data_IF_146780617867
#
_entry.id   IF_146780617867
#
_cell.length_a   1.000
_cell.length_b   1.000
_cell.length_c   1.000
_cell.angle_alpha   90.00
_cell.angle_beta   90.00
_cell.angle_gamma   90.00
#
_symmetry.space_group_name_H-M   'P 1'
#
loop_
_entity.id
_entity.type
_entity.pdbx_description
1 polymer ?
#
# COMPACT_ATOMS: atom_id res chain seq x y z
N UNK A 1 -4.72 -12.97 -23.35
CA UNK A 1 -5.40 -13.13 -22.44
C UNK A 1 -5.46 -12.22 -21.35
N UNK A 2 -4.24 -10.87 -20.99
CA UNK A 2 -4.48 -10.19 -19.79
C UNK A 2 -4.38 -10.86 -18.35
N UNK A 3 -4.15 -11.88 -18.54
CA UNK A 3 -4.15 -12.36 -17.35
C UNK A 3 -3.42 -13.55 -17.28
N UNK A 4 -2.84 -14.17 -16.25
CA UNK A 4 -2.53 -15.73 -15.96
C UNK A 4 -3.44 -16.52 -15.70
N UNK A 5 -4.68 -17.62 -16.33
CA UNK A 5 -5.29 -18.54 -16.12
C UNK A 5 -5.17 -19.17 -14.81
N UNK A 6 -6.35 -19.18 -13.95
CA UNK A 6 -5.91 -20.23 -13.03
C UNK A 6 -6.11 -21.87 -13.03
N UNK A 7 -6.62 -22.28 -14.47
CA UNK A 7 -6.65 -23.60 -14.54
C UNK A 7 -5.95 -24.21 -15.95
N UNK A 8 -4.47 -23.49 -15.54
CA UNK A 8 -3.06 -23.87 -16.62
C UNK A 8 -2.60 -24.53 -16.23
N UNK A 9 -2.60 -25.26 -14.78
CA UNK A 9 -1.37 -26.04 -14.01
C UNK A 9 -0.28 -24.65 -13.68
N UNK A 10 -0.57 -23.29 -13.83
CA UNK A 10 0.42 -22.50 -13.36
C UNK A 10 -0.42 -21.48 -12.18
N UNK A 11 0.28 -21.90 -10.78
CA UNK A 11 -0.05 -21.37 -9.49
C UNK A 11 0.29 -20.01 -9.53
N UNK A 12 -0.35 -19.31 -8.34
CA UNK A 12 -0.37 -18.24 -7.53
C UNK A 12 -0.45 -17.30 -9.21
N UNK A 13 -1.35 -17.37 -9.62
CA UNK A 13 -1.69 -16.67 -11.17
C UNK A 13 -1.78 -15.43 -11.01
N UNK A 14 -3.31 -15.34 -10.04
CA UNK A 14 -3.47 -14.24 -9.74
C UNK A 14 -2.66 -13.23 -9.08
N UNK A 15 -1.63 -13.56 -8.07
CA UNK A 15 -0.79 -12.74 -7.80
C UNK A 15 0.75 -12.31 -8.70
N UNK A 16 0.57 -13.12 -9.72
CA UNK A 16 1.60 -13.01 -10.90
C UNK A 16 1.03 -11.82 -11.66
N UNK A 17 -0.49 -11.76 -11.94
CA UNK A 17 -1.01 -11.03 -13.04
C UNK A 17 -0.97 -10.02 -12.20
N UNK A 18 -1.37 -9.25 -11.33
CA UNK A 18 -0.85 -7.97 -10.61
C UNK A 18 0.11 -7.65 -10.78
N UNK A 19 1.53 -8.44 -9.84
CA UNK A 19 2.66 -7.79 -9.84
C UNK A 19 3.16 -7.58 -11.07
N UNK A 20 2.80 -8.36 -12.15
CA UNK A 20 3.25 -8.54 -13.66
C UNK A 20 2.22 -6.65 -14.28
N UNK A 21 1.32 -6.56 -13.88
CA UNK A 21 0.57 -5.47 -14.06
C UNK A 21 1.51 -3.88 -13.46
N UNK A 22 1.85 -4.44 -12.33
CA UNK A 22 2.54 -2.89 -11.81
C UNK A 22 4.40 -3.57 -12.37
N UNK A 23 4.65 -4.14 -12.92
CA UNK A 23 6.05 -4.16 -13.96
C UNK A 23 6.02 -3.83 -15.00
N UNK A 24 5.31 -3.98 -15.70
CA UNK A 24 4.64 -3.72 -17.11
C UNK A 24 4.37 -1.83 -17.28
N UNK A 25 3.99 -1.26 -15.78
CA UNK A 25 3.88 0.59 -15.64
C UNK A 25 5.05 0.64 -15.27
N UNK A 26 6.02 0.07 -14.59
CA UNK A 26 7.20 0.33 -14.22
C UNK A 26 8.29 0.37 -15.91
N UNK A 27 8.17 -0.62 -16.78
CA UNK A 27 8.57 -0.49 -17.75
C UNK A 27 8.44 0.90 -18.76
N UNK A 28 7.16 1.09 -18.59
CA UNK A 28 6.22 2.01 -19.18
C UNK A 28 6.72 3.18 -18.98
N UNK A 29 6.79 3.53 -17.67
CA UNK A 29 7.42 4.51 -17.19
C UNK A 29 9.20 5.12 -16.95
N UNK A 30 10.47 3.69 -17.64
CA UNK A 30 11.43 4.09 -17.96
C UNK A 30 11.71 3.84 -19.48
N UNK A 31 10.45 3.61 -20.40
CA UNK A 31 10.52 3.78 -21.71
C UNK A 31 10.23 5.66 -21.80
N UNK A 32 9.31 5.88 -21.30
CA UNK A 32 8.73 7.87 -20.80
C UNK A 32 10.38 8.29 -20.50
N UNK A 33 11.00 7.94 -19.32
CA UNK A 33 12.16 8.29 -18.84
C UNK A 33 13.52 8.52 -20.32
N UNK A 34 13.37 7.86 -20.88
CA UNK A 34 14.30 7.26 -22.60
C UNK A 34 13.57 8.09 -23.66
N UNK A 35 12.84 8.45 -23.26
CA UNK A 35 12.02 9.33 -24.43
C UNK A 35 11.75 8.39 -26.05
N UNK A 36 11.50 6.76 -25.42
CA UNK A 36 11.14 6.09 -26.41
C UNK A 36 9.94 6.18 -27.34
N UNK A 37 9.71 5.89 -28.52
CA UNK A 37 8.70 6.03 -28.98
C UNK A 37 7.33 5.46 -28.87
N UNK A 38 6.60 6.18 -29.07
CA UNK A 38 5.49 6.25 -28.43
C UNK A 38 4.33 5.04 -28.30
N UNK A 39 4.52 4.08 -29.80
CA UNK A 39 4.16 3.01 -30.29
C UNK A 39 4.80 1.96 -29.12
N UNK A 40 6.23 2.03 -29.50
CA UNK A 40 7.12 1.00 -28.71
C UNK A 40 6.41 0.49 -27.33
N UNK A 41 6.18 2.14 -26.44
CA UNK A 41 6.23 1.85 -24.63
C UNK A 41 4.68 1.88 -24.82
N UNK A 42 3.62 1.72 -25.78
CA UNK A 42 1.85 1.88 -25.44
C UNK A 42 1.26 0.52 -25.43
N UNK A 43 1.91 -0.91 -25.76
CA UNK A 43 2.03 -2.00 -25.15
C UNK A 43 2.11 -2.20 -23.41
N UNK A 44 2.89 -1.67 -22.90
CA UNK A 44 3.10 -1.70 -21.55
C UNK A 44 2.14 -0.91 -20.66
N UNK A 45 1.60 0.31 -21.21
CA UNK A 45 0.75 1.20 -20.88
C UNK A 45 -0.36 0.48 -20.73
N UNK A 46 -0.79 -0.22 -21.76
CA UNK A 46 -2.05 -1.19 -22.03
C UNK A 46 -2.39 -2.53 -20.77
N UNK A 47 -0.60 -2.61 -20.80
CA UNK A 47 -0.65 -4.12 -19.80
C UNK A 47 -0.68 -3.92 -18.66
N UNK A 48 -0.40 -2.58 -17.98
CA UNK A 48 -0.39 -1.60 -16.64
C UNK A 48 -1.67 -2.11 -15.98
N UNK A 49 -2.46 -1.67 -17.28
CA UNK A 49 -4.04 -2.07 -16.52
C UNK A 49 -5.13 -3.64 -16.64
N UNK A 50 -3.89 -4.78 -16.75
CA UNK A 50 -3.93 -5.59 -16.77
C UNK A 50 -4.80 -6.73 -15.09
N UNK A 51 -4.42 -5.78 -14.34
CA UNK A 51 -5.04 -5.90 -12.73
C UNK A 51 -6.51 -6.11 -12.74
N UNK A 52 -7.44 -5.12 -13.86
CA UNK A 52 -9.01 -4.96 -13.73
C UNK A 52 -9.56 -6.49 -14.21
N UNK A 53 -8.90 -7.19 -14.79
CA UNK A 53 -9.04 -8.39 -15.52
C UNK A 53 -9.34 -9.35 -14.55
N UNK A 54 -8.65 -9.25 -13.16
CA UNK A 54 -8.58 -10.35 -12.26
C UNK A 54 -10.27 -9.94 -11.01
N UNK A 55 -10.63 -8.43 -10.91
CA UNK A 55 -11.48 -8.03 -10.35
C UNK A 55 -12.76 -7.80 -10.71
N UNK A 56 -13.27 -9.24 -9.58
CA UNK A 56 -14.69 -9.71 -9.26
C UNK A 56 -15.40 -8.61 -8.86
N UNK A 57 -16.61 -8.08 -9.22
CA UNK A 57 -17.62 -7.26 -8.82
C UNK A 57 -18.41 -7.33 -7.96
N UNK A 58 -18.84 -8.83 -7.75
CA UNK A 58 -19.62 -9.28 -7.04
C UNK A 58 -19.33 -9.25 -5.27
N UNK A 59 -18.05 -9.51 -5.36
CA UNK A 59 -17.09 -9.52 -3.94
C UNK A 59 -16.08 -8.89 -3.94
N UNK A 60 -15.93 -7.76 -4.69
CA UNK A 60 -15.02 -6.53 -4.97
C UNK A 60 -13.62 -6.68 -4.53
N UNK A 61 -13.21 -7.80 -5.02
CA UNK A 61 -11.59 -8.42 -4.56
C UNK A 61 -11.43 -9.03 -6.06
N UNK A 62 -9.62 -9.04 -5.81
CA UNK A 62 -9.28 -10.30 -6.87
C UNK A 62 -9.67 -11.81 -7.34
N UNK A 63 -9.85 -12.44 -7.84
CA UNK A 63 -10.17 -13.29 -7.65
C UNK A 63 -9.54 -14.30 -9.03
N UNK A 64 -9.21 -15.47 -9.25
CA UNK A 64 -8.68 -16.51 -9.73
C UNK A 64 -9.49 -16.44 -11.38
N UNK A 65 -9.04 -16.56 -12.53
CA UNK A 65 -10.15 -16.44 -13.49
C UNK A 65 -9.54 -17.71 -14.71
N UNK A 66 -10.08 -18.55 -15.19
CA UNK A 66 -9.89 -19.31 -16.33
C UNK A 66 -9.75 -18.97 -17.44
N UNK A 67 -9.26 -19.53 -18.07
CA UNK A 67 -8.59 -19.71 -19.62
C UNK A 67 -9.74 -18.88 -20.47
N UNK A 68 -11.10 -19.66 -20.37
CA UNK A 68 -11.78 -19.78 -20.78
C UNK A 68 -12.98 -18.15 -20.37
N UNK A 69 -12.01 -17.25 -19.40
CA UNK A 69 -12.86 -16.30 -18.84
C UNK A 69 -14.30 -15.86 -17.64
N UNK A 70 -14.32 -17.31 -17.57
CA UNK A 70 -14.99 -17.23 -16.54
C UNK A 70 -14.05 -17.02 -14.71
N UNK A 71 -14.69 -16.40 -14.03
CA UNK A 71 -13.92 -16.31 -12.61
C UNK A 71 -14.28 -18.27 -12.12
N UNK A 72 -12.79 -18.36 -11.60
CA UNK A 72 -12.93 -19.84 -10.81
C UNK A 72 -13.91 -20.07 -10.09
N UNK A 73 -14.75 -21.34 -9.62
CA UNK A 73 -15.67 -21.54 -8.60
C UNK A 73 -15.67 -22.52 -8.30
N UNK A 74 -15.57 -22.98 -6.88
CA UNK A 74 -16.15 -21.75 -5.47
C UNK A 74 -15.03 -21.33 -5.28
N UNK A 75 -15.60 -19.86 -5.52
CA UNK A 75 -14.63 -18.71 -4.72
C UNK A 75 -14.28 -18.84 -2.97
N UNK A 76 -13.35 -18.77 -2.68
CA UNK A 76 -13.04 -18.73 -1.09
C UNK A 76 -12.31 -17.81 -0.92
N UNK A 77 -12.81 -16.31 -0.65
CA UNK A 77 -11.08 -15.27 -0.33
C UNK A 77 -10.23 -15.16 0.92
N UNK A 78 -10.41 -16.22 1.82
CA UNK A 78 -10.12 -16.61 2.68
C UNK A 78 -9.04 -17.46 2.22
N UNK A 79 -9.10 -18.57 1.53
CA UNK A 79 -8.54 -19.42 1.25
C UNK A 79 -6.56 -18.41 0.85
N UNK A 80 -5.89 -19.47 1.70
CA UNK A 80 -4.41 -19.11 1.35
C UNK A 80 -3.75 -19.61 0.25
N UNK A 81 -2.46 -19.03 -0.38
CA UNK A 81 -2.22 -20.16 -2.14
C UNK A 81 -2.72 -20.24 -3.14
N UNK A 82 -2.94 -21.02 -3.73
CA UNK A 82 -3.80 -21.05 -4.77
C UNK A 82 -3.73 -20.37 -5.76
N UNK A 83 -4.40 -19.36 -5.83
CA UNK A 83 -4.39 -18.22 -7.16
C UNK A 83 -3.15 -17.55 -6.20
N UNK A 84 -3.07 -16.88 -4.88
CA UNK A 84 -2.35 -15.75 -4.15
C UNK A 84 -0.76 -17.06 -3.92
N UNK A 85 0.15 -15.60 -3.34
CA UNK A 85 1.09 -16.22 -2.77
C UNK A 85 1.00 -15.94 -1.56
N UNK A 86 1.52 -16.58 -0.30
CA UNK A 86 1.61 -16.51 1.33
C UNK A 86 0.33 -15.72 1.95
N UNK A 87 -1.07 -15.71 0.87
CA UNK A 87 -1.64 -14.84 1.41
C UNK A 87 -3.27 -15.29 0.24
N UNK A 88 -4.21 -14.32 1.04
CA UNK A 88 -5.58 -14.75 0.10
C UNK A 88 -5.77 -13.02 -0.49
N UNK A 89 -7.10 -13.21 -1.02
CA UNK A 89 -7.70 -11.91 -2.01
C UNK A 89 -7.39 -10.99 -1.27
N UNK A 90 -7.76 -11.00 0.05
CA UNK A 90 -7.95 -9.79 1.22
C UNK A 90 -6.63 -9.10 1.10
N UNK A 91 -5.34 -9.96 1.04
CA UNK A 91 -4.23 -9.30 0.88
C UNK A 91 -3.66 -8.74 -0.15
N UNK A 92 -4.05 -9.13 -1.51
CA UNK A 92 -3.14 -9.07 -2.53
C UNK A 92 -3.98 -8.42 -3.42
N UNK A 93 -5.72 -8.36 -3.05
CA UNK A 93 -6.65 -7.12 -3.85
C UNK A 93 -6.10 -5.76 -3.93
N UNK A 94 -5.23 -5.52 -2.88
CA UNK A 94 -4.68 -3.74 -2.27
C UNK A 94 -3.54 -3.89 -3.51
N UNK A 95 -3.02 -5.06 -4.50
CA UNK A 95 -1.27 -4.63 -5.02
C UNK A 95 -1.84 -4.20 -6.20
N UNK A 96 -2.16 -3.16 -6.35
CA UNK A 96 -2.52 -2.05 -7.48
C UNK A 96 -1.28 -0.59 -7.17
N UNK A 97 -0.35 -0.50 -6.98
CA UNK A 97 0.75 0.32 -6.39
C UNK A 97 0.66 1.64 -7.04
N UNK A 98 0.47 1.29 -8.10
CA UNK A 98 0.94 2.43 -9.39
C UNK A 98 -0.51 2.81 -9.92
N UNK A 99 -1.79 2.13 -9.51
CA UNK A 99 -3.09 3.07 -10.14
C UNK A 99 -4.28 2.67 -8.47
N UNK A 100 -4.10 3.41 -7.93
CA UNK A 100 -4.81 3.17 -6.48
C UNK A 100 -6.08 3.67 -7.16
N UNK A 101 -6.15 4.70 -7.89
CA UNK A 101 -7.45 5.63 -8.45
C UNK A 101 -8.17 4.50 -9.04
N UNK A 102 -7.56 3.87 -10.07
CA UNK A 102 -8.48 3.04 -11.08
C UNK A 102 -9.13 1.57 -10.21
N UNK A 103 -8.55 1.15 -8.98
CA UNK A 103 -8.96 0.06 -8.32
C UNK A 103 -10.10 0.79 -7.15
N UNK A 104 -10.19 3.04 -7.22
CA UNK A 104 -11.29 3.24 -6.42
C UNK A 104 -12.45 3.08 -7.10
N UNK A 105 -12.28 2.80 -8.35
CA UNK A 105 -13.43 3.07 -9.19
C UNK A 105 -13.68 2.10 -9.44
N UNK A 106 -13.26 0.66 -9.33
CA UNK A 106 -13.49 -0.61 -9.61
C UNK A 106 -14.45 -0.88 -8.37
N UNK A 107 -14.03 -0.43 -7.09
CA UNK A 107 -14.54 -0.68 -5.94
C UNK A 107 -16.32 0.48 -5.90
N UNK A 108 -16.37 0.76 -6.81
CA UNK A 108 -17.59 2.15 -6.84
C UNK A 108 -17.54 3.09 -6.23
N UNK A 109 -16.19 3.65 -6.42
CA UNK A 109 -15.72 5.21 -5.40
C UNK A 109 -15.04 4.93 -4.44
N UNK A 110 -14.41 6.11 -3.76
CA UNK A 110 -13.79 6.29 -2.23
C UNK A 110 -14.47 5.72 -1.20
N UNK A 111 -15.90 5.51 -0.93
CA UNK A 111 -16.42 4.84 -0.18
C UNK A 111 -16.18 3.39 0.30
N UNK A 112 -16.88 2.70 -1.19
CA UNK A 112 -16.61 1.66 -1.41
C UNK A 112 -14.82 0.74 -1.28
N UNK A 113 -14.09 1.38 -1.52
CA UNK A 113 -12.39 1.40 -1.39
C UNK A 113 -12.56 1.64 0.26
N UNK A 114 -12.77 2.55 0.86
CA UNK A 114 -12.59 2.48 2.30
C UNK A 114 -13.31 1.61 3.36
N UNK A 115 -15.00 1.15 3.00
CA UNK A 115 -15.39 -0.06 3.33
C UNK A 115 -15.05 -1.57 3.67
N UNK A 116 -14.11 -1.57 2.00
CA UNK A 116 -13.17 -3.46 2.22
C UNK A 116 -12.06 -2.90 2.82
N UNK A 117 -11.46 -1.61 3.18
CA UNK A 117 -10.27 -1.50 3.71
C UNK A 117 -10.15 -1.91 5.48
N UNK A 118 -11.63 -0.88 5.72
CA UNK A 118 -11.91 -1.04 7.14
C UNK A 118 -12.01 -2.59 7.16
N UNK A 119 -12.68 -3.28 6.64
CA UNK A 119 -13.12 -4.80 6.57
C UNK A 119 -11.75 -5.48 6.93
N UNK A 120 -10.92 -5.49 6.14
CA UNK A 120 -9.46 -5.92 6.98
C UNK A 120 -8.98 -5.87 8.01
N UNK A 121 -9.49 -4.79 9.02
CA UNK A 121 -9.17 -4.88 10.24
C UNK A 121 -10.47 -5.67 11.66
N UNK A 122 -11.68 -5.97 10.94
CA UNK A 122 -12.87 -6.02 11.56
C UNK A 122 -13.25 -7.55 10.98
N UNK A 123 -12.40 -8.05 9.99
CA UNK A 123 -12.94 -9.35 9.91
C UNK A 123 -12.00 -10.42 10.96
N UNK A 124 -12.90 -11.50 11.32
CA UNK A 124 -12.15 -12.13 12.35
C UNK A 124 -10.82 -12.99 11.17
N UNK A 125 -9.32 -13.14 12.14
CA UNK A 125 -8.60 -13.68 11.57
C UNK A 125 -8.71 -15.59 11.20
N UNK A 126 -9.97 -15.64 10.30
CA UNK A 126 -10.14 -17.13 9.58
C UNK A 126 -9.63 -16.79 8.65
N UNK A 127 -8.59 -18.26 7.98
CA UNK A 127 -8.13 -18.59 6.79
C UNK A 127 -8.68 -20.54 6.30
N UNK A 128 -8.53 -20.67 5.62
CA UNK A 128 -7.92 -21.68 4.35
C UNK A 128 -6.85 -22.13 4.10
N UNK A 129 -6.34 -23.24 5.14
CA UNK A 129 -5.23 -23.54 4.79
C UNK A 129 -4.81 -24.93 3.72
N UNK A 130 -6.09 -25.18 3.11
CA UNK A 130 -6.52 -26.42 2.31
C UNK A 130 -5.37 -26.54 1.03
N UNK A 131 -4.81 -25.66 0.59
CA UNK A 131 -3.64 -25.33 -0.34
C UNK A 131 -2.23 -26.18 0.14
N UNK A 132 -2.23 -25.67 1.30
CA UNK A 132 -0.26 -25.73 1.91
C UNK A 132 -0.86 -26.83 2.55
N UNK A 133 -1.92 -27.43 2.92
CA UNK A 133 -2.05 -28.53 3.63
C UNK A 133 -1.91 -28.75 5.69
N UNK A 134 -1.39 -27.88 6.07
CA UNK A 134 -1.17 -27.25 7.21
C UNK A 134 -0.83 -25.44 7.44
N UNK A 135 -1.36 -25.41 9.10
CA UNK A 135 -1.02 -23.94 8.76
C UNK A 135 0.47 -23.44 9.00
N UNK A 136 1.01 -22.40 8.51
CA UNK A 136 2.05 -22.23 7.93
C UNK A 136 2.45 -21.25 9.08
N UNK A 137 3.89 -20.37 8.88
CA UNK A 137 4.05 -20.07 10.39
C UNK A 137 3.20 -17.92 9.53
N UNK A 138 2.76 -17.96 8.55
CA UNK A 138 2.40 -16.54 8.16
C UNK A 138 0.96 -16.79 8.81
N UNK A 139 0.43 -17.49 8.44
CA UNK A 139 -0.87 -17.79 8.79
C UNK A 139 -1.23 -18.05 10.15
N UNK A 140 -0.24 -18.48 11.21
CA UNK A 140 -0.32 -18.21 12.66
C UNK A 140 0.33 -17.16 13.16
N UNK A 141 1.16 -16.22 12.53
CA UNK A 141 1.18 -14.62 12.73
C UNK A 141 0.37 -14.09 12.74
N UNK A 142 -0.25 -14.21 11.94
CA UNK A 142 -1.58 -13.38 11.16
C UNK A 142 -2.43 -13.23 12.57
N UNK A 143 -2.73 -14.68 13.03
CA UNK A 143 -3.96 -15.36 13.47
C UNK A 143 -3.68 -14.49 14.73
N UNK A 144 -2.23 -14.58 15.58
CA UNK A 144 -2.18 -13.95 16.54
C UNK A 144 -1.82 -12.71 17.06
N UNK A 145 -1.68 -11.59 16.32
CA UNK A 145 -1.77 -10.20 15.87
C UNK A 145 -3.04 -9.25 16.44
N UNK A 146 -4.02 -10.72 16.33
CA UNK A 146 -5.29 -9.92 16.36
C UNK A 146 -5.48 -8.44 16.33
N UNK A 147 -5.38 -8.25 14.92
CA UNK A 147 -5.76 -7.05 14.03
C UNK A 147 -6.71 -7.56 12.64
N UNK A 148 -7.77 -8.56 12.63
CA UNK A 148 -8.38 -9.00 11.93
C UNK A 148 -7.74 -9.53 10.85
N UNK A 149 -7.58 -9.46 9.61
CA UNK A 149 -7.29 -9.87 8.05
C UNK A 149 -6.05 -9.88 8.22
N UNK A 150 -5.48 -8.19 8.80
CA UNK A 150 -4.34 -7.46 8.33
C UNK A 150 -3.19 -8.27 8.79
N UNK A 151 -2.32 -8.95 8.00
CA UNK A 151 -1.14 -9.80 8.04
C UNK A 151 0.39 -9.09 7.74
N UNK A 152 0.16 -8.20 8.59
CA UNK A 152 1.58 -7.53 8.44
C UNK A 152 2.90 -8.12 8.24
N UNK A 153 3.43 -9.36 9.12
CA UNK A 153 4.21 -10.09 8.57
C UNK A 153 4.40 -10.57 7.46
N UNK A 154 3.21 -10.40 6.29
CA UNK A 154 3.58 -10.66 5.11
C UNK A 154 3.51 -9.33 3.98
N UNK A 155 4.73 -9.60 3.11
CA UNK A 155 4.98 -8.29 1.92
C UNK A 155 3.50 -7.80 1.02
N UNK A 156 2.43 -8.74 0.71
CA UNK A 156 1.69 -7.89 -0.09
C UNK A 156 0.39 -7.10 0.22
N UNK A 157 0.62 -6.83 1.74
CA UNK A 157 -0.27 -5.90 2.26
C UNK A 157 0.43 -5.01 2.72
N UNK A 158 1.79 -4.80 3.56
CA UNK A 158 2.14 -3.37 4.22
C UNK A 158 2.25 -2.62 3.83
N UNK A 159 2.05 -2.24 2.21
CA UNK A 159 1.46 -0.66 1.44
C UNK A 159 0.00 -0.61 2.01
N UNK A 160 -0.82 -1.31 2.05
CA UNK A 160 -2.23 -1.13 2.74
C UNK A 160 -2.75 0.18 2.79
N UNK A 161 -2.42 -0.10 4.36
CA UNK A 161 -2.64 1.22 5.28
C UNK A 161 -2.78 2.78 4.48
N UNK A 162 -1.30 3.02 3.46
CA UNK A 162 -0.98 4.07 2.56
C UNK A 162 -2.30 4.47 1.60
N UNK A 163 -3.11 3.73 1.60
CA UNK A 163 -3.98 3.51 0.53
C UNK A 163 -5.04 4.54 0.71
N UNK A 164 -5.47 4.60 2.23
CA UNK A 164 -6.58 5.95 3.02
C UNK A 164 -6.18 7.43 1.90
N UNK A 165 -5.23 7.51 1.72
CA UNK A 165 -4.13 9.01 1.76
C UNK A 165 -5.05 8.96 0.10
N UNK A 166 -5.35 7.76 -1.16
CA UNK A 166 -5.57 7.80 -2.16
C UNK A 166 -7.16 8.14 -2.25
N UNK A 167 -8.07 7.96 -0.94
CA UNK A 167 -9.23 7.47 -0.93
C UNK A 167 -9.77 9.20 -0.23
N UNK A 168 -9.02 9.62 0.10
CA UNK A 168 -9.24 10.95 1.32
C UNK A 168 -9.85 10.93 2.57
N UNK A 169 -9.06 10.07 2.90
CA UNK A 169 -9.63 9.28 4.95
C UNK A 169 -7.89 9.35 5.58
N UNK A 170 -6.40 10.89 5.23
CA UNK A 170 -5.52 10.24 5.67
C UNK A 170 -5.28 9.81 7.30
N UNK A 171 -6.04 10.51 7.90
CA UNK A 171 -6.26 9.56 9.42
C UNK A 171 -6.73 8.75 9.46
N UNK A 172 -6.79 8.23 8.93
CA UNK A 172 -7.36 6.09 8.67
C UNK A 172 -6.19 5.39 8.80
N UNK A 173 -4.82 5.99 7.60
CA UNK A 173 -3.47 5.65 7.92
C UNK A 173 -2.93 6.01 8.96
N UNK A 174 -2.85 7.31 9.49
CA UNK A 174 -2.31 7.53 10.66
C UNK A 174 -2.73 6.88 11.62
N UNK A 175 -3.81 6.81 12.02
CA UNK A 175 -4.42 5.80 13.38
C UNK A 175 -3.71 4.39 13.34
N UNK A 176 -4.04 3.60 11.85
CA UNK A 176 -3.48 2.54 11.97
C UNK A 176 -1.88 2.23 11.51
N UNK A 177 -1.34 2.99 10.94
CA UNK A 177 0.12 2.80 10.95
C UNK A 177 1.06 3.34 12.84
N UNK A 178 0.58 4.07 13.31
CA UNK A 178 0.57 3.69 15.12
C UNK A 178 0.21 2.45 15.27
N UNK A 179 -0.80 1.76 15.26
CA UNK A 179 -1.14 1.06 16.24
C UNK A 179 -0.52 -0.03 15.69
N UNK A 180 0.03 -0.32 14.30
CA UNK A 180 1.07 -1.30 13.99
C UNK A 180 2.63 -1.34 14.53
N UNK A 181 3.11 -0.05 14.44
CA UNK A 181 4.49 0.59 14.79
C UNK A 181 4.72 -0.01 17.00
N UNK A 182 3.39 0.52 17.37
CA UNK A 182 3.27 0.53 18.54
C UNK A 182 2.92 -1.15 19.11
N UNK A 183 2.53 -2.11 18.65
CA UNK A 183 2.16 -3.47 18.54
C UNK A 183 2.33 -4.61 17.99
N UNK A 184 3.41 -3.85 16.95
CA UNK A 184 3.98 -5.01 16.22
C UNK A 184 5.15 -5.29 16.07
N UNK A 185 6.07 -4.33 16.95
CA UNK A 185 7.35 -3.90 16.99
C UNK A 185 7.96 -3.97 18.08
N UNK A 186 9.08 -4.97 18.58
CA UNK A 186 9.57 -4.79 20.04
C UNK A 186 11.06 -4.82 19.59
N UNK A 187 12.05 -4.07 20.67
CA UNK A 187 13.15 -4.29 20.52
C UNK A 187 13.62 -5.61 21.32
N UNK A 188 12.97 -6.42 21.38
CA UNK A 188 13.21 -7.92 22.49
C UNK A 188 13.94 -8.97 21.24
N UNK A 189 14.47 -10.05 21.61
CA UNK A 189 14.77 -10.93 20.25
C UNK A 189 13.55 -11.44 19.94
N UNK A 190 12.72 -11.74 19.89
CA UNK A 190 11.34 -11.86 19.16
C UNK A 190 10.49 -10.70 19.10
N UNK A 191 11.30 -9.62 18.34
CA UNK A 191 11.00 -8.14 18.04
C UNK A 191 10.43 -8.14 16.98
N UNK A 192 9.73 -9.34 15.85
CA UNK A 192 9.04 -8.97 14.92
C UNK A 192 7.76 -9.84 15.11
N UNK A 193 6.45 -9.54 14.20
CA UNK A 193 5.17 -10.01 14.18
C UNK A 193 5.26 -10.64 13.09
N UNK A 194 6.81 -11.61 12.13
CA UNK A 194 6.93 -12.35 11.61
C UNK A 194 8.15 -12.15 10.46
N UNK A 195 8.17 -12.41 9.67
CA UNK A 195 9.62 -12.98 9.21
C UNK A 195 10.64 -11.24 8.45
N UNK A 196 11.90 -10.97 8.97
CA UNK A 196 12.39 -9.94 8.90
C UNK A 196 12.62 -9.44 7.19
N UNK A 197 12.51 -10.27 6.44
CA UNK A 197 12.73 -10.64 5.02
C UNK A 197 13.54 -9.33 4.40
N UNK A 198 15.29 -10.04 4.88
CA UNK A 198 16.42 -9.22 3.81
C UNK A 198 16.43 -7.73 4.25
N UNK A 199 15.53 -6.97 4.59
CA UNK A 199 15.36 -5.73 5.07
C UNK A 199 14.11 -4.89 5.14
N UNK A 200 13.21 -5.60 3.98
CA UNK A 200 11.94 -5.09 4.00
C UNK A 200 10.88 -4.68 5.24
N UNK A 201 10.65 -5.65 6.14
CA UNK A 201 9.63 -5.51 7.15
C UNK A 201 10.67 -4.39 8.39
N UNK A 202 12.28 -4.26 8.40
CA UNK A 202 11.99 -3.54 9.00
C UNK A 202 12.70 -2.12 7.89
N UNK A 203 12.33 -1.78 7.06
CA UNK A 203 12.71 -0.79 6.05
C UNK A 203 11.23 -0.07 6.06
N UNK A 204 10.27 -0.97 6.00
CA UNK A 204 8.62 -0.56 6.63
C UNK A 204 8.63 0.44 7.86
N UNK A 205 9.26 -0.46 8.99
CA UNK A 205 9.50 0.51 10.16
C UNK A 205 10.24 1.91 10.14
N UNK A 206 11.80 1.52 9.51
CA UNK A 206 12.30 3.24 8.99
C UNK A 206 11.62 4.26 8.45
N UNK A 207 10.94 3.87 7.36
CA UNK A 207 10.33 4.90 6.68
C UNK A 207 9.03 5.15 7.09
N UNK A 208 8.27 4.05 7.99
CA UNK A 208 6.80 4.34 8.84
C UNK A 208 7.11 5.66 10.08
N UNK A 209 8.37 5.16 10.44
CA UNK A 209 8.80 6.03 11.38
C UNK A 209 9.42 7.54 10.99
N UNK A 210 9.99 7.65 9.82
CA UNK A 210 10.40 8.81 9.44
C UNK A 210 8.63 9.92 8.75
N UNK A 211 7.64 8.70 8.92
CA UNK A 211 6.32 9.35 8.66
C UNK A 211 5.53 9.48 7.30
N UNK A 212 6.18 8.40 5.89
CA UNK A 212 6.25 8.46 5.09
C UNK A 212 6.82 7.15 4.51
N UNK A 213 6.09 7.01 3.33
CA UNK A 213 6.54 5.54 2.54
C UNK A 213 6.43 5.43 1.33
N UNK A 214 7.35 5.34 0.74
CA UNK A 214 7.62 4.55 -0.55
C UNK A 214 6.28 3.81 -1.22
N UNK A 215 4.86 3.81 -1.27
CA UNK A 215 3.89 2.68 -2.01
C UNK A 215 4.45 2.35 -3.99
N UNK A 216 4.53 3.04 -3.90
CA UNK A 216 4.83 2.84 -5.78
C UNK A 216 6.00 3.02 -5.98
N UNK A 217 7.10 2.35 -5.83
CA UNK A 217 8.28 2.33 -6.38
C UNK A 217 8.36 2.60 -8.03
N UNK A 218 9.26 3.49 -8.26
CA UNK A 218 9.59 4.11 -10.04
C UNK A 218 8.48 5.55 -10.27
N UNK A 219 7.71 6.13 -8.78
CA UNK A 219 7.46 7.10 -8.83
C UNK A 219 8.22 8.26 -8.33
N UNK A 220 8.53 9.05 -8.28
CA UNK A 220 9.00 10.23 -7.01
C UNK A 220 7.93 10.11 -5.88
N UNK A 221 7.35 9.71 -5.14
CA UNK A 221 6.32 9.93 -4.84
C UNK A 221 6.11 9.40 -2.99
N UNK A 222 6.55 9.55 -1.78
CA UNK A 222 6.45 8.80 -1.10
C UNK A 222 5.37 9.43 0.07
N UNK A 223 4.20 8.47 0.17
CA UNK A 223 2.70 8.47 0.56
C UNK A 223 2.89 8.84 1.89
N UNK A 224 2.12 9.72 2.64
CA UNK A 224 2.80 10.54 4.43
C UNK A 224 1.79 9.23 4.75
N UNK A 225 2.19 8.69 6.32
CA UNK A 225 1.60 8.28 7.30
C UNK A 225 1.66 9.32 8.30
N UNK A 226 2.16 8.96 9.55
CA UNK A 226 2.01 9.50 10.71
C UNK A 226 3.89 9.63 11.61
N UNK A 227 4.62 10.69 11.58
CA UNK A 227 5.62 10.66 12.18
C UNK A 227 5.75 9.79 13.47
N UNK A 228 7.05 8.90 14.07
CA UNK A 228 6.77 8.74 15.32
C UNK A 228 7.48 8.94 16.30
N UNK A 229 8.86 9.61 15.77
CA UNK A 229 9.56 10.63 16.79
C UNK A 229 8.94 12.07 17.09
N UNK A 230 9.39 13.07 17.96
CA UNK A 230 9.41 14.16 17.79
C UNK A 230 10.29 15.44 16.97
N UNK A 231 11.17 15.05 16.69
CA UNK A 231 12.63 15.12 16.10
C UNK A 231 13.19 14.25 14.83
N UNK A 232 13.30 14.35 13.87
CA UNK A 232 14.01 13.18 13.08
C UNK A 232 15.05 14.07 11.59
N UNK A 233 16.23 13.85 11.71
CA UNK A 233 17.25 14.46 10.91
C UNK A 233 18.09 13.23 9.82
N UNK A 234 17.47 13.73 8.39
CA UNK A 234 18.18 12.59 7.57
C UNK A 234 19.58 13.89 6.98
N UNK A 235 20.52 12.81 6.34
CA UNK A 235 21.70 13.30 6.29
C UNK A 235 22.04 12.96 4.79
N UNK A 236 21.64 13.65 3.88
CA UNK A 236 21.56 13.00 2.19
C UNK A 236 23.13 13.08 2.14
N UNK A 237 23.38 11.88 0.82
CA UNK A 237 24.70 11.96 0.66
C UNK A 237 25.05 13.41 -0.66
N UNK A 238 24.19 14.17 -0.87
CA UNK A 238 24.38 15.77 -1.31
C UNK A 238 24.66 16.45 -0.83
N UNK A 239 24.77 16.05 0.81
CA UNK A 239 25.35 17.23 1.82
C UNK A 239 23.95 17.88 2.22
N UNK A 240 22.51 17.71 1.78
CA UNK A 240 21.41 18.44 2.24
C UNK A 240 20.81 17.95 3.54
N UNK A 241 20.38 18.50 3.86
CA UNK A 241 19.80 17.65 5.74
C UNK A 241 17.90 17.96 5.33
N UNK A 242 17.42 16.85 5.35
CA UNK A 242 16.20 16.98 5.85
C UNK A 242 15.84 16.65 7.48
N UNK A 243 14.69 18.28 7.91
CA UNK A 243 14.59 18.14 9.10
C UNK A 243 13.56 18.00 9.34
N UNK A 244 12.21 16.86 10.06
CA UNK A 244 11.47 16.55 9.96
C UNK A 244 11.20 16.78 11.52
N UNK A 245 9.86 17.61 11.89
CA UNK A 245 9.53 17.99 13.22
C UNK A 245 8.64 17.98 13.46
N UNK A 246 7.71 17.35 14.68
CA UNK A 246 6.76 17.27 15.00
C UNK A 246 6.41 17.27 16.96
N UNK A 247 7.01 18.15 17.44
CA UNK A 247 7.44 18.42 18.88
C UNK A 247 6.36 18.36 20.18
N UNK A 248 4.80 18.11 19.22
CA UNK A 248 3.49 17.50 20.27
C UNK A 248 3.09 15.68 19.74
N UNK A 249 4.02 15.42 18.98
CA UNK A 249 4.21 13.93 19.06
C UNK A 249 4.22 13.24 20.61
N UNK A 250 3.64 12.50 20.82
CA UNK A 250 2.86 11.29 21.52
C UNK A 250 1.92 10.33 21.33
N UNK A 251 2.29 9.34 22.35
CA UNK A 251 0.94 8.28 22.31
C UNK A 251 -0.40 8.57 22.09
N UNK A 252 -0.83 9.84 23.16
CA UNK A 252 -1.96 10.10 22.66
C UNK A 252 -1.66 11.56 21.44
N UNK A 253 -1.07 11.29 20.80
CA UNK A 253 -0.95 12.55 19.61
C UNK A 253 -0.64 11.92 18.69
N UNK A 254 -1.14 11.50 17.64
CA UNK A 254 -1.14 10.61 16.51
C UNK A 254 -1.54 11.19 15.54
N UNK A 255 -1.96 11.61 15.40
CA UNK A 255 -3.00 12.73 13.85
C UNK A 255 -2.07 14.21 13.76
N UNK A 256 -2.19 13.96 12.48
CA UNK A 256 -1.51 15.25 11.88
C UNK A 256 -2.77 16.69 11.35
N UNK A 257 -2.81 17.36 12.23
CA UNK A 257 -3.64 18.75 12.43
C UNK A 257 -3.39 19.46 11.22
N UNK A 258 -2.05 20.31 10.92
CA UNK A 258 -1.60 20.63 9.79
C UNK A 258 -0.36 19.77 9.45
N UNK A 259 0.58 20.79 8.52
CA UNK A 259 1.71 20.64 7.88
C UNK A 259 2.39 21.53 7.03
N UNK A 260 3.53 21.91 7.37
CA UNK A 260 4.53 23.13 6.59
C UNK A 260 5.48 22.30 5.83
N UNK A 261 6.01 22.44 4.76
CA UNK A 261 7.03 22.14 3.98
C UNK A 261 8.18 23.23 3.66
N UNK A 262 9.02 23.55 4.12
CA UNK A 262 9.73 24.56 4.22
C UNK A 262 9.07 26.31 4.31
N UNK A 263 8.60 26.40 5.70
CA UNK A 263 7.40 26.94 6.06
C UNK A 263 6.25 27.34 5.31
N UNK A 264 5.84 26.69 4.54
CA UNK A 264 4.87 27.10 3.66
C UNK A 264 3.55 25.79 3.82
N UNK A 265 2.86 26.27 4.25
CA UNK A 265 1.05 24.70 4.15
C UNK A 265 1.45 24.15 3.48
N UNK A 266 1.03 23.28 3.95
CA UNK A 266 1.38 21.81 2.77
C UNK A 266 0.12 20.57 3.23
N UNK A 267 -0.94 20.80 2.42
CA UNK A 267 -1.76 20.13 2.60
C UNK A 267 -1.63 18.43 1.78
N UNK A 268 -1.10 18.27 0.76
CA UNK A 268 -0.65 17.14 -0.07
C UNK A 268 -0.83 15.66 1.06
N UNK A 269 -0.86 14.49 0.38
CA UNK A 269 -0.72 13.40 0.84
C UNK A 269 0.45 12.27 0.70
N UNK A 270 1.43 13.04 -0.08
CA UNK A 270 2.56 12.74 -0.36
C UNK A 270 3.59 13.71 -0.36
N UNK A 271 5.43 13.44 -0.44
CA UNK A 271 6.53 14.57 -0.65
C UNK A 271 7.16 13.80 -1.87
N UNK A 272 7.65 14.69 -2.38
CA UNK A 272 8.25 14.62 -3.84
C UNK A 272 9.89 13.94 -3.53
N UNK A 273 10.34 12.81 -4.35
CA UNK A 273 11.99 12.93 -3.97
C UNK A 273 12.39 14.47 -4.12
N UNK A 274 12.28 14.82 -4.94
CA UNK A 274 12.52 16.30 -5.34
C UNK A 274 12.55 17.06 -4.23
N UNK A 275 11.31 17.48 -3.18
CA UNK A 275 11.77 17.95 -2.21
C UNK A 275 12.61 17.86 -1.62
N UNK A 276 12.43 16.78 -1.09
CA UNK A 276 13.42 15.23 0.12
C UNK A 276 14.96 16.23 -0.31
N UNK A 277 15.31 16.13 -2.12
CA UNK A 277 16.62 15.77 -2.02
C UNK A 277 17.54 17.56 -2.15
N UNK A 278 16.11 18.15 -2.35
CA UNK A 278 16.87 19.96 -2.09
C UNK A 278 17.08 20.09 -0.63
N UNK A 279 16.71 19.34 0.47
CA UNK A 279 16.88 19.72 1.95
C UNK A 279 15.55 20.49 1.87
N UNK A 280 14.60 19.72 3.25
CA UNK A 280 13.42 20.13 3.33
C UNK A 280 13.37 20.38 5.17
N UNK A 281 12.55 21.23 5.41
CA UNK A 281 12.40 21.40 6.63
C UNK A 281 10.87 21.14 6.71
N UNK A 282 10.46 19.97 7.50
CA UNK A 282 9.02 19.51 7.38
C UNK A 282 8.60 19.76 8.96
N UNK A 283 7.21 20.59 9.08
CA UNK A 283 6.84 19.99 10.35
C UNK A 283 5.16 20.01 10.56
N UNK A 284 5.03 18.69 11.74
CA UNK A 284 3.63 18.61 11.51
C UNK A 284 3.34 18.86 12.41
N UNK A 285 1.90 19.33 13.09
CA UNK A 285 1.36 19.92 14.18
C UNK A 285 0.30 18.55 14.41
N UNK A 286 1.12 18.15 15.20
CA UNK A 286 0.43 16.75 16.12
C UNK A 286 -0.72 16.90 16.88
N UNK A 287 -1.56 16.00 16.98
CA UNK A 287 -3.33 16.15 17.77
C UNK A 287 -4.10 15.23 17.99
N UNK A 288 -4.37 15.17 18.99
CA UNK A 288 -5.30 13.98 19.75
C UNK A 288 -6.51 13.57 18.99
N UNK A 289 -7.42 14.62 18.10
CA UNK A 289 -7.97 14.02 17.32
C UNK A 289 -7.86 14.07 15.91
N UNK A 290 -8.61 13.19 15.11
CA UNK A 290 -8.35 13.70 13.70
C UNK A 290 -8.82 14.81 12.59
N UNK A 291 -7.85 15.22 12.13
CA UNK A 291 -8.25 16.63 11.37
C UNK A 291 -9.10 15.49 10.25
N UNK A 292 -10.35 16.02 9.49
CA UNK A 292 -11.12 15.21 9.05
C UNK A 292 -11.37 16.09 7.32
N UNK A 293 -10.20 16.95 7.44
CA UNK A 293 -10.96 18.11 6.57
C UNK A 293 -9.39 18.34 5.94
N UNK A 294 -8.36 17.82 6.11
CA UNK A 294 -6.79 17.90 5.57
C UNK A 294 -6.22 16.73 4.88
N UNK A 295 -5.99 17.05 3.82
CA UNK A 295 -5.72 15.99 2.32
C UNK A 295 -6.68 15.11 2.03
N UNK A 296 -7.78 15.77 1.99
CA UNK A 296 -9.28 15.26 1.21
C UNK A 296 -9.28 16.03 -0.28
N UNK A 297 -9.20 16.69 -0.47
CA UNK A 297 -9.13 17.29 -1.88
C UNK A 297 -8.39 16.42 -2.85
N UNK A 298 -8.78 16.57 -4.31
CA UNK A 298 -8.22 15.58 -5.31
C UNK A 298 -6.84 15.76 -5.39
N UNK A 299 -6.72 17.11 -5.12
CA UNK A 299 -5.33 17.80 -5.66
C UNK A 299 -4.13 17.37 -4.56
N UNK A 300 -4.68 16.56 -3.56
CA UNK A 300 -4.03 16.43 -2.10
C UNK A 300 -3.40 15.14 -2.37
N UNK A 301 -4.00 14.35 -3.46
CA UNK A 301 -4.00 12.76 -3.40
C UNK A 301 -2.66 12.24 -4.00
N UNK A 302 -2.20 11.07 -3.98
CA UNK A 302 -0.69 10.86 -4.63
C UNK A 302 -1.12 10.02 -5.99
N UNK A 303 -0.11 9.75 -6.77
CA UNK A 303 -0.33 9.07 -8.26
C UNK A 303 -1.23 8.58 -8.87
N UNK A 304 -1.98 8.67 -9.53
CA UNK A 304 -2.54 7.17 -9.96
C UNK A 304 -2.31 7.23 -11.28
N UNK A 305 -1.80 5.97 -12.12
CA UNK A 305 -1.96 5.98 -13.43
C UNK A 305 -3.44 6.24 -14.08
N UNK A 306 -4.06 5.96 -14.28
CA UNK A 306 -5.71 6.61 -14.70
C UNK A 306 -5.92 8.06 -14.32
N UNK A 307 -5.23 8.57 -13.63
CA UNK A 307 -5.06 10.20 -13.29
C UNK A 307 -4.22 10.75 -14.84
N UNK A 308 -3.46 10.44 -14.87
CA UNK A 308 -2.42 10.77 -16.50
C UNK A 308 -3.60 10.77 -17.71
N UNK A 309 -4.90 9.91 -17.62
CA UNK A 309 -5.41 9.77 -18.81
C UNK A 309 -6.59 10.59 -19.06
N UNK A 310 -6.90 11.44 -17.99
CA UNK A 310 -7.98 12.39 -17.69
C UNK A 310 -7.46 14.02 -18.41
#
# INVERSE_FOLDING_TARGET
LGYVPYNVGINENAARTLEYAYDDWCIYQLGKALKKPKKEIEIFAKRAMNYKNLYDPEHKLMRGKNEDGTFQSPFNPLKWGDAFTEGNSWHYTWSVFHDPQGLIDLMGGKDGFNQMMDSVFILPPIFDESYYRAVIHEIREMQIMNMGNYAHGNQPIQHMLYMYNYSGQPWKAQHWIREVMDKLYTPAPDGYCGDEDNGQTSAWYVFSAMGFYPVCPGTDEYVLGTPYFKEMKLHLENGKTVTISAPNNGDDKRYISSMTLNGKEYTKNYLTHQDLLNGASISFKMDAKPNQQRGTKESDFPYSFSNEFK
#
